data_IF_027902616100
#
_entry.id   IF_027902616100
#
_cell.length_a   1.000
_cell.length_b   1.000
_cell.length_c   1.000
_cell.angle_alpha   90.00
_cell.angle_beta   90.00
_cell.angle_gamma   90.00
#
_symmetry.space_group_name_H-M   'P 1'
#
loop_
_entity.id
_entity.type
_entity.pdbx_description
1 polymer ?
#
# COMPACT_ATOMS: atom_id res chain seq x y z
N UNK A 1 45.46 -17.98 -59.78
CA UNK A 1 45.93 -17.96 -58.45
C UNK A 1 44.98 -16.74 -57.49
N UNK A 2 44.55 -17.15 -56.52
CA UNK A 2 43.20 -16.16 -56.01
C UNK A 2 44.23 -16.13 -54.62
N UNK A 3 44.01 -14.99 -54.69
CA UNK A 3 44.51 -14.35 -52.86
C UNK A 3 43.50 -14.09 -52.03
N UNK A 4 43.45 -14.89 -50.89
CA UNK A 4 42.40 -14.58 -49.89
C UNK A 4 42.82 -13.71 -49.21
N UNK A 5 42.38 -12.58 -49.03
CA UNK A 5 42.66 -11.73 -48.00
C UNK A 5 42.05 -12.02 -46.76
N UNK A 6 42.92 -12.31 -45.60
CA UNK A 6 42.25 -12.91 -44.39
C UNK A 6 42.32 -11.14 -43.09
N UNK A 7 41.02 -10.60 -43.18
CA UNK A 7 41.13 -9.25 -42.14
C UNK A 7 40.98 -10.29 -40.99
N UNK A 8 41.92 -9.77 -40.28
CA UNK A 8 41.95 -10.16 -38.91
C UNK A 8 41.56 -9.04 -37.85
N UNK A 9 39.94 -9.10 -36.98
CA UNK A 9 39.15 -8.36 -36.33
C UNK A 9 40.04 -8.35 -35.22
N UNK A 10 40.54 -7.36 -34.92
CA UNK A 10 40.84 -7.38 -33.29
C UNK A 10 39.97 -6.93 -32.47
N UNK A 11 39.23 -7.80 -31.99
CA UNK A 11 38.09 -6.93 -30.52
C UNK A 11 38.65 -6.90 -29.63
N UNK A 12 39.09 -5.83 -29.23
CA UNK A 12 39.68 -5.30 -28.52
C UNK A 12 38.14 -5.17 -27.14
N UNK A 13 38.21 -6.32 -26.32
CA UNK A 13 37.28 -5.93 -25.40
C UNK A 13 37.96 -5.35 -23.87
N UNK A 14 37.82 -4.12 -23.92
CA UNK A 14 37.99 -3.33 -22.89
C UNK A 14 37.20 -4.47 -21.69
N UNK A 15 38.13 -4.96 -20.95
CA UNK A 15 37.35 -5.07 -19.37
C UNK A 15 37.30 -4.31 -18.47
N UNK A 16 36.61 -3.23 -17.98
CA UNK A 16 36.26 -2.81 -17.50
C UNK A 16 36.11 -3.57 -16.09
N UNK A 17 37.76 -3.37 -15.03
CA UNK A 17 37.55 -3.66 -13.59
C UNK A 17 37.54 -2.66 -13.11
N UNK A 18 35.52 -3.10 -12.73
CA UNK A 18 35.38 -2.64 -11.26
C UNK A 18 36.25 -2.99 -10.44
N UNK A 19 37.04 -2.40 -9.59
CA UNK A 19 38.21 -3.21 -8.62
C UNK A 19 36.96 -2.86 -7.51
N UNK A 20 36.00 -3.84 -6.78
CA UNK A 20 35.29 -4.07 -5.85
C UNK A 20 35.98 -5.15 -5.07
N UNK A 21 37.10 -4.92 -4.29
CA UNK A 21 36.97 -5.90 -3.37
C UNK A 21 36.57 -6.25 -2.24
N UNK A 22 34.59 -6.58 -2.74
CA UNK A 22 34.35 -7.35 -1.85
C UNK A 22 34.36 -8.90 -1.63
N UNK A 23 34.38 -8.94 -0.55
CA UNK A 23 34.71 -10.63 -0.20
C UNK A 23 33.82 -10.97 -0.43
N UNK A 24 33.74 -11.96 -1.44
CA UNK A 24 33.35 -12.86 -2.63
C UNK A 24 32.83 -13.86 -1.66
N UNK A 25 31.89 -14.30 -1.51
CA UNK A 25 31.44 -15.67 -1.24
C UNK A 25 32.43 -17.26 -2.14
N UNK A 26 32.66 -17.58 -1.09
CA UNK A 26 33.43 -18.78 -1.52
C UNK A 26 32.45 -19.75 -1.32
N UNK A 27 31.86 -20.48 -1.73
CA UNK A 27 31.17 -21.29 -1.02
C UNK A 27 32.23 -22.84 -0.74
N UNK A 28 32.11 -23.13 0.70
CA UNK A 28 32.74 -24.19 0.69
C UNK A 28 33.67 -23.99 2.17
N UNK A 29 34.08 -23.04 2.63
CA UNK A 29 35.14 -23.23 3.42
C UNK A 29 34.88 -22.27 4.64
N UNK A 30 33.94 -21.76 5.21
CA UNK A 30 33.82 -21.07 5.97
C UNK A 30 32.01 -20.67 7.03
N UNK A 31 32.40 -21.56 8.24
CA UNK A 31 31.78 -21.23 8.76
C UNK A 31 31.39 -19.65 9.53
N UNK A 32 30.25 -19.34 8.83
CA UNK A 32 29.86 -18.13 8.94
C UNK A 32 27.97 -17.72 8.55
N UNK A 33 27.52 -16.93 9.37
CA UNK A 33 25.88 -16.55 8.96
C UNK A 33 25.95 -15.19 7.60
N UNK A 34 25.35 -15.78 6.46
CA UNK A 34 25.44 -15.01 5.52
C UNK A 34 24.01 -14.36 5.47
N UNK A 35 24.75 -12.88 5.03
CA UNK A 35 23.36 -11.79 5.12
C UNK A 35 23.26 -10.81 3.88
N UNK A 36 22.26 -10.41 3.04
CA UNK A 36 21.90 -9.18 2.48
C UNK A 36 21.97 -7.66 2.71
N UNK A 37 22.02 -6.93 2.23
CA UNK A 37 21.89 -5.61 2.34
C UNK A 37 20.81 -5.49 1.27
N UNK A 38 19.48 -4.52 1.60
CA UNK A 38 18.85 -4.27 0.27
C UNK A 38 18.92 -3.07 -0.42
N UNK A 39 18.49 -3.48 -1.41
CA UNK A 39 18.13 -2.57 -2.48
C UNK A 39 16.52 -2.21 -2.29
N UNK A 40 16.43 -0.63 -2.31
CA UNK A 40 15.32 -0.14 -1.91
C UNK A 40 14.06 -0.23 -3.05
N UNK A 41 13.13 -1.00 -2.54
CA UNK A 41 11.84 -0.29 -3.73
C UNK A 41 10.76 0.45 -3.20
N UNK A 42 10.37 1.43 -4.09
CA UNK A 42 9.37 2.07 -3.52
C UNK A 42 7.87 1.60 -3.95
N UNK A 43 7.05 1.38 -3.52
CA UNK A 43 5.58 0.90 -4.10
C UNK A 43 4.52 2.03 -3.85
N UNK A 44 3.70 2.03 -4.39
CA UNK A 44 2.67 3.14 -4.72
C UNK A 44 1.47 2.64 -4.78
N UNK A 45 0.34 2.94 -3.92
CA UNK A 45 -0.90 1.95 -3.70
C UNK A 45 -1.87 3.33 -4.12
N UNK A 46 -2.63 3.60 -5.51
CA UNK A 46 -3.27 4.08 -5.51
C UNK A 46 -4.47 3.53 -5.02
N UNK A 47 -5.50 4.34 -4.32
CA UNK A 47 -6.54 4.31 -3.71
C UNK A 47 -7.77 4.51 -4.69
N UNK A 48 -8.95 3.93 -5.43
CA UNK A 48 -10.16 4.10 -5.94
C UNK A 48 -10.88 3.55 -5.89
N UNK A 49 -12.22 4.39 -5.26
CA UNK A 49 -13.86 4.08 -5.41
C UNK A 49 -14.74 4.29 -6.48
N UNK A 50 -15.07 3.30 -6.89
CA UNK A 50 -16.12 3.40 -8.07
C UNK A 50 -17.74 3.38 -7.17
N UNK A 51 -18.46 4.36 -7.64
CA UNK A 51 -20.01 5.11 -7.34
C UNK A 51 -20.45 4.07 -8.14
N UNK A 52 -21.84 3.47 -7.58
CA UNK A 52 -22.78 3.08 -8.99
C UNK A 52 -24.18 3.19 -8.08
N UNK A 53 -24.57 4.21 -8.72
CA UNK A 53 -26.03 4.91 -8.61
C UNK A 53 -27.20 3.97 -9.43
N UNK A 54 -28.28 3.83 -8.79
CA UNK A 54 -29.36 2.73 -9.41
C UNK A 54 -30.64 3.95 -8.89
N UNK A 55 -31.64 4.38 -9.69
CA UNK A 55 -32.70 5.07 -9.31
C UNK A 55 -33.99 3.72 -8.38
N UNK A 56 -34.70 4.87 -7.75
CA UNK A 56 -35.33 3.84 -7.28
C UNK A 56 -36.44 3.45 -7.90
N UNK A 57 -37.85 2.32 -7.98
CA UNK A 57 -38.25 1.99 -8.96
C UNK A 57 -39.39 3.17 -8.13
N UNK A 58 -39.52 3.70 -7.12
CA UNK A 58 -40.61 4.86 -6.79
C UNK A 58 -40.13 6.07 -7.12
N UNK A 59 -39.33 6.60 -6.96
CA UNK A 59 -38.09 7.40 -7.53
C UNK A 59 -39.06 8.78 -7.86
N UNK A 60 -40.26 8.86 -8.81
CA UNK A 60 -41.21 9.07 -9.03
C UNK A 60 -41.79 10.15 -7.96
N UNK A 61 -42.18 9.16 -7.07
CA UNK A 61 -43.27 9.56 -5.89
C UNK A 61 -42.52 9.80 -4.57
N UNK A 62 -41.07 9.73 -4.54
CA UNK A 62 -40.50 10.13 -3.35
C UNK A 62 -40.90 11.29 -2.54
N UNK A 63 -40.86 12.48 -3.69
CA UNK A 63 -41.25 13.55 -2.79
C UNK A 63 -42.83 13.68 -2.59
N UNK A 64 -43.51 12.90 -3.14
CA UNK A 64 -44.59 13.16 -2.72
C UNK A 64 -45.41 12.04 -1.43
N UNK A 65 -44.97 10.91 -0.98
CA UNK A 65 -44.80 10.23 -0.42
C UNK A 65 -43.76 10.45 0.82
N UNK A 66 -42.57 10.58 0.68
CA UNK A 66 -41.50 10.41 1.84
C UNK A 66 -40.78 11.64 2.04
N UNK A 67 -41.27 13.13 1.00
CA UNK A 67 -41.38 14.36 1.06
C UNK A 67 -39.82 14.87 1.18
N UNK A 68 -38.48 13.32 0.19
CA UNK A 68 -37.42 13.54 -0.72
C UNK A 68 -37.48 13.83 -1.76
N UNK A 69 -36.80 14.72 -2.01
CA UNK A 69 -36.35 15.80 -2.74
C UNK A 69 -35.08 15.27 -3.88
N UNK A 70 -34.13 14.89 -3.07
CA UNK A 70 -32.32 14.46 -3.55
C UNK A 70 -32.51 12.88 -3.80
N UNK A 71 -33.55 12.18 -4.29
CA UNK A 71 -33.90 10.85 -4.68
C UNK A 71 -32.73 10.61 -5.85
N UNK A 72 -32.41 9.50 -6.52
CA UNK A 72 -31.82 9.01 -7.68
C UNK A 72 -32.55 8.99 -8.68
N UNK A 73 -32.45 9.80 -9.71
CA UNK A 73 -33.22 9.93 -11.37
C UNK A 73 -33.14 9.00 -12.43
N UNK A 74 -31.51 8.92 -12.31
CA UNK A 74 -30.98 8.79 -13.18
C UNK A 74 -29.92 7.23 -12.84
N UNK A 75 -29.15 6.18 -13.30
CA UNK A 75 -28.42 5.60 -13.23
C UNK A 75 -27.02 5.98 -13.59
N UNK A 76 -26.30 5.66 -12.75
CA UNK A 76 -25.03 6.30 -13.13
C UNK A 76 -23.42 5.42 -12.17
N UNK A 77 -22.76 5.54 -12.82
CA UNK A 77 -21.76 4.94 -12.69
C UNK A 77 -19.84 5.48 -13.06
N UNK A 78 -19.36 5.74 -11.84
CA UNK A 78 -18.31 6.22 -12.27
C UNK A 78 -17.41 6.10 -10.93
N UNK A 79 -15.87 6.05 -11.26
CA UNK A 79 -14.71 6.05 -10.96
C UNK A 79 -13.97 7.58 -10.02
N UNK A 80 -14.02 7.68 -8.64
CA UNK A 80 -13.38 8.19 -7.97
C UNK A 80 -11.74 8.03 -7.42
N UNK A 81 -10.93 8.74 -8.40
CA UNK A 81 -9.93 8.88 -7.54
C UNK A 81 -9.30 8.91 -6.39
N UNK A 82 -9.39 8.69 -5.08
CA UNK A 82 -9.13 8.84 -3.60
C UNK A 82 -7.75 9.36 -3.38
N UNK A 83 -7.07 8.93 -3.79
CA UNK A 83 -5.55 8.74 -2.96
C UNK A 83 -4.63 8.03 -3.73
N UNK A 84 -2.89 8.60 -3.43
CA UNK A 84 -2.06 7.59 -3.34
C UNK A 84 -1.22 7.26 -2.05
N UNK A 85 -0.58 6.24 -1.71
CA UNK A 85 0.21 6.20 -0.26
C UNK A 85 1.85 5.63 -1.00
N UNK A 86 3.12 6.27 -0.60
CA UNK A 86 4.03 5.50 -0.85
C UNK A 86 4.53 5.21 0.10
N UNK A 87 5.21 3.80 0.37
CA UNK A 87 5.57 2.49 0.94
C UNK A 87 7.40 2.66 0.34
N UNK A 88 8.30 2.09 1.24
CA UNK A 88 9.48 1.68 0.78
C UNK A 88 9.53 0.00 1.51
N UNK A 89 10.18 -0.87 1.19
CA UNK A 89 9.83 -1.91 0.77
C UNK A 89 11.63 -2.23 0.38
N UNK A 90 12.21 -3.61 1.38
CA UNK A 90 13.39 -3.93 0.57
C UNK A 90 13.77 -5.43 -0.21
N UNK A 91 14.47 -5.60 -1.10
CA UNK A 91 14.86 -6.36 -1.56
C UNK A 91 16.42 -6.99 -1.31
N UNK A 92 16.38 -8.15 -1.22
CA UNK A 92 18.05 -8.58 -0.84
C UNK A 92 18.69 -7.81 -2.41
N UNK A 93 19.53 -7.41 -2.21
CA UNK A 93 20.81 -6.68 -3.22
C UNK A 93 22.14 -8.02 -3.87
N UNK A 94 21.70 -8.73 -4.95
CA UNK A 94 22.82 -9.72 -4.92
C UNK A 94 23.91 -9.22 -4.87
N UNK A 95 24.53 -8.21 -5.00
CA UNK A 95 25.90 -7.54 -5.02
C UNK A 95 26.40 -7.18 -3.97
N UNK A 96 25.60 -7.04 -2.68
CA UNK A 96 25.60 -6.54 -1.26
C UNK A 96 25.35 -7.91 -0.44
N UNK A 97 25.54 -8.98 -0.61
CA UNK A 97 26.08 -10.14 0.13
C UNK A 97 27.23 -10.59 0.79
N UNK A 98 26.98 -10.36 1.95
CA UNK A 98 28.25 -10.56 3.33
C UNK A 98 28.15 -11.48 4.10
N UNK A 99 29.52 -11.82 4.84
CA UNK A 99 29.55 -13.74 5.49
C UNK A 99 29.53 -12.26 6.94
N UNK A 100 29.14 -13.23 7.91
CA UNK A 100 29.91 -12.43 9.18
C UNK A 100 30.53 -13.86 9.97
N UNK A 101 31.79 -13.62 10.61
CA UNK A 101 32.55 -14.96 11.09
C UNK A 101 31.73 -15.04 12.69
N UNK A 102 31.50 -15.22 13.63
CA UNK A 102 31.39 -15.61 14.98
C UNK A 102 32.26 -16.33 15.59
N UNK A 103 33.38 -15.49 16.15
CA UNK A 103 34.53 -16.47 16.87
C UNK A 103 33.75 -17.02 18.19
N UNK A 104 34.06 -18.43 18.54
CA UNK A 104 32.84 -18.62 19.27
C UNK A 104 32.67 -18.01 21.00
N UNK A 105 33.23 -16.90 21.00
CA UNK A 105 33.31 -16.33 22.50
C UNK A 105 32.45 -15.19 22.77
N UNK A 106 31.82 -14.87 21.48
CA UNK A 106 31.31 -13.57 21.34
C UNK A 106 29.45 -14.15 20.58
N UNK A 107 28.62 -14.35 21.40
CA UNK A 107 27.22 -14.70 21.04
C UNK A 107 26.35 -13.49 20.65
N UNK A 108 26.86 -13.29 19.48
CA UNK A 108 25.68 -11.93 19.09
C UNK A 108 25.15 -12.78 17.85
N UNK A 109 24.02 -12.30 18.51
CA UNK A 109 22.65 -12.77 17.46
C UNK A 109 22.15 -12.06 16.30
N UNK A 110 22.72 -12.46 15.28
CA UNK A 110 22.03 -11.89 14.07
C UNK A 110 20.79 -12.43 13.93
N UNK A 111 19.74 -11.50 13.26
CA UNK A 111 18.14 -11.40 13.17
C UNK A 111 18.26 -11.46 12.00
N UNK A 112 17.60 -12.15 10.95
CA UNK A 112 17.45 -11.89 9.41
C UNK A 112 16.02 -11.83 8.93
N UNK A 113 15.62 -11.49 8.40
CA UNK A 113 13.69 -11.22 7.73
C UNK A 113 13.83 -12.41 6.66
N UNK A 114 12.35 -12.75 6.69
CA UNK A 114 12.13 -13.96 5.84
C UNK A 114 13.09 -13.86 4.54
N UNK A 115 13.17 -12.67 3.49
CA UNK A 115 14.41 -12.93 2.52
C UNK A 115 16.11 -12.74 3.00
N UNK A 116 16.43 -12.62 4.13
CA UNK A 116 17.53 -12.78 4.46
C UNK A 116 18.40 -11.41 4.54
N UNK A 117 17.28 -10.29 4.68
CA UNK A 117 18.24 -8.95 4.87
C UNK A 117 18.42 -9.11 6.54
N UNK A 118 19.31 -8.32 6.50
CA UNK A 118 19.72 -8.08 8.11
C UNK A 118 18.92 -6.87 8.63
N UNK A 119 18.00 -7.66 9.98
CA UNK A 119 16.69 -6.69 10.33
C UNK A 119 18.07 -5.89 12.03
N UNK A 120 18.32 -7.17 12.79
CA UNK A 120 18.71 -6.49 14.27
C UNK A 120 19.71 -7.19 14.32
N UNK A 121 21.15 -7.24 15.13
CA UNK A 121 21.66 -7.49 16.47
C UNK A 121 22.03 -7.79 17.76
N UNK A 122 21.19 -8.58 18.73
CA UNK A 122 21.20 -8.73 19.95
C UNK A 122 20.18 -8.64 19.79
N UNK A 123 18.81 -8.31 19.27
CA UNK A 123 17.71 -7.40 19.36
C UNK A 123 16.42 -8.24 19.10
N UNK A 124 15.29 -8.27 18.90
CA UNK A 124 14.47 -9.29 18.32
C UNK A 124 14.05 -8.86 17.34
N UNK A 125 13.47 -9.06 16.16
CA UNK A 125 12.24 -8.67 14.84
C UNK A 125 11.72 -7.52 15.64
N UNK A 126 12.46 -6.36 14.66
CA UNK A 126 11.25 -5.17 15.25
C UNK A 126 9.96 -5.26 14.58
N UNK A 127 8.44 -5.70 15.67
CA UNK A 127 7.42 -6.17 15.00
C UNK A 127 6.77 -4.82 14.09
N UNK A 128 6.73 -5.81 12.81
CA UNK A 128 5.82 -4.71 11.76
C UNK A 128 4.91 -4.30 12.54
N UNK A 129 4.79 -3.15 12.30
CA UNK A 129 3.20 -2.20 12.81
C UNK A 129 2.22 -2.88 11.68
N UNK A 130 1.80 -4.23 11.77
CA UNK A 130 1.20 -4.09 10.38
C UNK A 130 0.02 -2.99 10.37
N UNK A 131 0.16 -2.34 8.60
CA UNK A 131 -0.39 -1.12 8.31
C UNK A 131 -1.86 -2.18 8.61
N UNK A 132 -2.51 -1.03 9.38
CA UNK A 132 -3.90 -1.60 9.70
C UNK A 132 -4.85 -2.32 8.60
N UNK A 133 -5.09 -3.07 8.09
CA UNK A 133 -5.71 -3.95 7.08
C UNK A 133 -6.33 -3.06 6.25
N UNK A 134 -6.44 -3.31 5.11
CA UNK A 134 -7.35 -2.70 4.12
C UNK A 134 -8.99 -3.07 4.71
N UNK A 135 -9.45 -2.02 5.48
CA UNK A 135 -11.01 -2.03 5.77
C UNK A 135 -11.58 -2.28 3.94
N UNK A 136 -11.33 -3.51 4.02
CA UNK A 136 -12.71 -4.53 2.76
C UNK A 136 -14.04 -3.48 3.14
N UNK A 137 -14.07 -2.03 2.43
CA UNK A 137 -15.86 -2.19 2.57
C UNK A 137 -16.50 -3.30 2.75
N UNK A 138 -17.17 -3.25 3.74
CA UNK A 138 -18.39 -3.94 4.19
C UNK A 138 -19.27 -3.97 2.95
N UNK A 139 -19.08 -5.35 1.58
CA UNK A 139 -19.94 -5.41 0.95
C UNK A 139 -21.86 -5.33 1.55
N UNK A 140 -22.49 -4.15 1.37
CA UNK A 140 -23.76 -4.01 2.14
C UNK A 140 -24.62 -5.16 1.38
N UNK A 141 -25.03 -6.56 2.18
CA UNK A 141 -25.91 -7.27 1.77
C UNK A 141 -27.25 -6.68 0.97
N UNK A 142 -27.05 -7.25 -0.44
CA UNK A 142 -28.63 -6.66 -1.30
C UNK A 142 -29.75 -7.24 -0.37
N UNK A 143 -29.96 -6.44 0.77
CA UNK A 143 -31.42 -6.52 0.96
C UNK A 143 -32.65 -6.82 -0.09
N UNK A 144 -33.31 -7.96 -0.13
CA UNK A 144 -34.38 -7.96 -1.07
C UNK A 144 -35.62 -7.15 -0.63
N UNK A 145 -35.95 -5.79 -1.32
CA UNK A 145 -37.01 -5.19 -0.84
C UNK A 145 -38.53 -6.47 -0.63
N UNK A 146 -38.39 -7.44 -1.40
CA UNK A 146 -39.32 -7.84 -1.72
C UNK A 146 -39.68 -8.94 -0.79
N UNK A 147 -38.94 -9.25 0.41
CA UNK A 147 -39.04 -10.05 1.73
C UNK A 147 -39.79 -9.26 2.37
N UNK A 148 -39.91 -7.95 2.72
CA UNK A 148 -40.79 -7.10 3.62
C UNK A 148 -42.23 -6.82 3.09
N UNK A 149 -42.18 -7.21 1.82
CA UNK A 149 -43.29 -6.17 1.50
C UNK A 149 -44.92 -6.94 1.93
N UNK A 150 -45.93 -6.74 2.38
CA UNK A 150 -46.75 -7.51 3.09
C UNK A 150 -48.13 -7.71 1.31
N UNK A 151 -48.93 -8.65 2.10
CA UNK A 151 -49.73 -9.32 0.59
C UNK A 151 -50.71 -8.28 0.18
N UNK A 152 -50.93 -6.90 0.53
CA UNK A 152 -51.67 -6.12 0.36
C UNK A 152 -50.88 -5.05 -0.95
N UNK A 153 -49.43 -5.12 -0.59
CA UNK A 153 -48.30 -4.64 -1.51
C UNK A 153 -48.75 -5.75 -2.59
N UNK A 154 -48.18 -6.68 -2.44
CA UNK A 154 -47.85 -7.64 -4.24
C UNK A 154 -49.26 -7.90 -4.95
N UNK A 155 -50.15 -7.61 -4.35
CA UNK A 155 -51.51 -7.23 -4.75
C UNK A 155 -51.79 -6.23 -5.42
N UNK A 156 -51.18 -5.30 -5.29
CA UNK A 156 -51.39 -3.90 -5.64
C UNK A 156 -51.59 -3.38 -7.64
N UNK A 157 -52.69 -2.99 -7.71
CA UNK A 157 -52.85 -2.67 -9.12
C UNK A 157 -52.06 -2.20 -9.82
N UNK A 158 -51.49 -1.19 -9.42
CA UNK A 158 -50.80 -0.21 -9.55
C UNK A 158 -49.29 -0.11 -8.88
N UNK A 159 -48.49 0.64 -9.65
CA UNK A 159 -47.06 1.47 -9.12
C UNK A 159 -47.52 2.56 -8.32
N UNK A 160 -48.82 3.12 -8.45
CA UNK A 160 -48.84 4.58 -7.48
C UNK A 160 -49.64 3.72 -6.12
N UNK A 161 -50.30 2.65 -6.62
CA UNK A 161 -50.69 2.42 -5.09
C UNK A 161 -49.51 1.77 -4.30
N UNK A 162 -48.86 0.60 -4.86
CA UNK A 162 -47.44 0.07 -4.39
C UNK A 162 -46.92 0.82 -3.77
N UNK A 163 -46.31 2.11 -4.21
CA UNK A 163 -45.69 3.14 -3.91
C UNK A 163 -46.35 3.63 -2.49
N UNK A 164 -47.85 3.88 -2.86
CA UNK A 164 -48.41 4.66 -1.04
C UNK A 164 -48.46 3.66 0.22
N UNK A 165 -48.75 2.16 -0.50
CA UNK A 165 -48.98 1.22 0.44
C UNK A 165 -47.16 1.13 1.08
N UNK A 166 -46.54 1.28 0.54
CA UNK A 166 -45.24 0.40 0.75
C UNK A 166 -44.31 1.99 1.40
N UNK A 167 -45.32 3.15 0.86
CA UNK A 167 -44.83 4.35 2.36
C UNK A 167 -45.76 4.51 3.60
N UNK A 168 -46.55 3.89 3.37
CA UNK A 168 -47.48 3.59 4.81
C UNK A 168 -46.81 2.51 5.55
N UNK A 169 -46.39 1.46 5.12
CA UNK A 169 -45.35 0.56 6.23
C UNK A 169 -44.07 1.10 6.12
N UNK A 170 -43.62 2.16 5.42
CA UNK A 170 -42.39 2.83 6.07
C UNK A 170 -42.39 3.71 7.28
N UNK A 171 -43.75 4.46 7.35
CA UNK A 171 -44.27 5.37 8.31
C UNK A 171 -44.73 4.43 9.70
N UNK A 172 -45.41 2.93 9.58
CA UNK A 172 -45.39 1.68 10.41
C UNK A 172 -43.78 1.68 11.36
N UNK A 173 -43.10 1.34 10.05
CA UNK A 173 -41.88 0.66 10.89
C UNK A 173 -41.80 1.77 11.63
N UNK A 174 -41.39 3.34 11.31
CA UNK A 174 -41.18 4.60 12.04
C UNK A 174 -41.38 4.46 13.16
N UNK A 175 -43.05 4.51 13.36
CA UNK A 175 -43.14 4.38 14.90
C UNK A 175 -43.04 3.15 15.68
N UNK A 176 -43.07 1.93 14.90
CA UNK A 176 -42.87 0.71 15.91
C UNK A 176 -41.53 1.25 16.43
N UNK A 177 -40.08 2.08 15.62
CA UNK A 177 -39.16 2.43 16.15
C UNK A 177 -39.39 3.30 17.34
N UNK A 178 -39.98 4.44 17.32
CA UNK A 178 -40.14 5.31 18.33
C UNK A 178 -40.50 4.46 19.64
N UNK A 179 -41.62 4.14 19.36
CA UNK A 179 -42.50 3.39 20.60
C UNK A 179 -41.18 2.16 21.38
N UNK A 180 -40.61 1.77 20.77
CA UNK A 180 -39.44 0.75 20.98
C UNK A 180 -38.52 1.81 22.51
N UNK A 181 -37.94 2.95 21.37
CA UNK A 181 -36.97 3.82 21.84
C UNK A 181 -37.51 4.61 23.36
N UNK A 182 -38.69 4.83 22.98
CA UNK A 182 -39.30 5.65 23.91
C UNK A 182 -40.09 4.62 25.31
N UNK A 183 -39.66 3.35 25.08
CA UNK A 183 -39.96 2.35 26.05
C UNK A 183 -41.68 2.60 26.12
N UNK A 184 -42.77 2.16 24.89
CA UNK A 184 -43.83 2.90 25.38
C UNK A 184 -44.39 1.25 24.02
N UNK A 185 -43.63 0.46 23.38
CA UNK A 185 -44.17 -0.72 23.52
C UNK A 185 -44.68 -1.56 24.07
N UNK A 186 -45.94 -2.42 23.74
CA UNK A 186 -46.16 -3.70 24.57
C UNK A 186 -45.10 -4.67 24.98
N UNK A 187 -44.46 -5.32 24.01
CA UNK A 187 -43.90 -6.17 24.07
C UNK A 187 -42.22 -5.56 24.14
N UNK A 188 -41.36 -5.33 24.97
CA UNK A 188 -40.56 -4.59 24.98
C UNK A 188 -39.27 -5.99 25.30
N UNK A 189 -38.23 -6.16 24.98
CA UNK A 189 -37.38 -7.58 25.15
C UNK A 189 -36.82 -6.89 26.35
N UNK A 190 -36.59 -8.19 27.68
CA UNK A 190 -35.68 -7.21 28.75
C UNK A 190 -34.72 -7.25 28.85
N UNK A 191 -33.59 -7.84 27.54
CA UNK A 191 -32.34 -7.58 27.13
C UNK A 191 -32.14 -6.54 26.48
N UNK A 192 -31.02 -6.21 26.67
CA UNK A 192 -30.24 -5.08 25.42
C UNK A 192 -30.28 -5.68 24.71
N UNK A 193 -29.27 -6.54 24.31
CA UNK A 193 -29.18 -7.52 23.31
C UNK A 193 -30.41 -7.77 22.18
N UNK A 194 -31.41 -8.03 22.57
CA UNK A 194 -32.49 -9.00 22.16
C UNK A 194 -33.10 -7.42 21.48
N UNK A 195 -33.01 -6.17 22.05
CA UNK A 195 -33.67 -5.21 21.78
C UNK A 195 -32.83 -4.32 20.87
N UNK A 196 -31.23 -4.58 20.58
CA UNK A 196 -30.86 -4.36 19.29
C UNK A 196 -30.99 -4.98 18.02
N UNK A 197 -30.89 -6.09 18.37
CA UNK A 197 -31.24 -7.17 17.22
C UNK A 197 -32.59 -6.43 16.61
N UNK A 198 -33.75 -6.37 17.39
CA UNK A 198 -35.08 -6.10 17.01
C UNK A 198 -34.81 -4.52 16.25
N UNK A 199 -34.17 -3.72 16.27
CA UNK A 199 -33.96 -2.57 16.26
C UNK A 199 -33.06 -2.39 14.73
N UNK A 200 -32.09 -3.19 14.95
CA UNK A 200 -31.30 -3.61 13.56
C UNK A 200 -32.35 -4.38 12.41
N UNK A 201 -33.05 -5.33 12.74
CA UNK A 201 -34.19 -5.90 11.85
C UNK A 201 -35.32 -4.85 11.42
N UNK A 202 -35.74 -3.63 11.99
CA UNK A 202 -36.45 -2.86 11.41
C UNK A 202 -35.82 -1.99 10.61
N UNK A 203 -34.87 -1.23 11.40
CA UNK A 203 -33.42 -0.95 10.53
C UNK A 203 -33.11 -1.01 9.04
N UNK A 204 -33.16 -2.44 8.67
CA UNK A 204 -33.05 -3.04 7.19
C UNK A 204 -34.12 -3.26 6.94
N UNK A 205 -35.50 -3.51 7.30
CA UNK A 205 -36.98 -3.13 6.51
C UNK A 205 -36.91 -2.20 6.39
N UNK A 206 -36.97 -0.54 7.30
CA UNK A 206 -37.10 0.55 6.08
C UNK A 206 -36.14 1.19 5.27
N UNK A 207 -35.05 0.62 5.75
CA UNK A 207 -33.97 0.87 4.58
C UNK A 207 -34.42 0.12 2.87
N UNK A 208 -34.11 -1.26 2.96
CA UNK A 208 -35.23 -2.23 2.17
C UNK A 208 -35.87 -1.41 1.25
N UNK A 209 -36.91 -0.88 1.73
CA UNK A 209 -38.12 -0.04 1.40
C UNK A 209 -38.01 1.50 1.30
N UNK A 210 -37.44 1.83 1.61
CA UNK A 210 -37.01 3.27 1.30
C UNK A 210 -35.68 3.29 0.08
N UNK A 211 -35.27 2.63 0.12
CA UNK A 211 -33.92 2.41 -1.51
C UNK A 211 -35.57 2.57 -2.59
N UNK A 212 -36.38 1.92 -2.64
CA UNK A 212 -37.17 1.92 -3.48
C UNK A 212 -37.80 2.96 -3.87
N UNK A 213 -37.76 4.18 -2.84
CA UNK A 213 -37.93 5.58 -3.23
C UNK A 213 -36.48 6.59 -3.81
N UNK A 214 -35.67 6.00 -2.92
CA UNK A 214 -34.18 7.01 -2.96
C UNK A 214 -33.57 6.80 -3.96
N UNK A 215 -33.44 4.96 -4.17
CA UNK A 215 -32.48 4.96 -4.81
C UNK A 215 -31.62 4.18 -4.43
N UNK A 216 -30.52 3.67 -4.89
CA UNK A 216 -29.29 2.80 -4.30
C UNK A 216 -27.91 3.66 -4.71
N UNK A 217 -27.00 3.39 -3.56
CA UNK A 217 -25.69 3.99 -4.05
C UNK A 217 -24.55 3.36 -3.23
N UNK A 218 -24.13 2.27 -4.48
CA UNK A 218 -23.45 0.98 -4.05
C UNK A 218 -21.94 2.07 -4.11
N UNK A 219 -20.91 1.42 -3.20
CA UNK A 219 -19.79 2.14 -3.67
C UNK A 219 -18.37 0.84 -3.42
N UNK A 220 -17.84 0.35 -4.53
CA UNK A 220 -16.42 -0.57 -4.79
C UNK A 220 -14.91 -0.01 -4.41
N UNK A 221 -14.44 -0.35 -3.53
CA UNK A 221 -12.78 0.35 -3.55
C UNK A 221 -12.09 -0.46 -4.43
N UNK A 222 -11.20 -0.28 -4.77
CA UNK A 222 -10.39 -0.86 -5.68
C UNK A 222 -8.59 -0.32 -5.45
N UNK A 223 -7.58 -0.42 -5.09
CA UNK A 223 -5.88 -0.88 -5.01
C UNK A 223 -6.00 -1.00 -6.23
N UNK A 224 -5.05 -0.24 -6.53
CA UNK A 224 -3.95 -0.50 -7.76
C UNK A 224 -2.46 -0.64 -7.20
N UNK A 225 -1.55 -1.44 -7.26
CA UNK A 225 -0.16 -1.18 -6.90
C UNK A 225 0.34 -1.18 -7.80
N UNK A 226 1.53 -0.44 -7.85
CA UNK A 226 3.07 -0.34 -8.79
C UNK A 226 4.20 -0.21 -7.56
N UNK A 227 5.30 -0.56 -8.73
CA UNK A 227 6.93 -0.60 -7.97
C UNK A 227 7.33 0.26 -8.68
N UNK A 228 7.97 0.95 -8.31
CA UNK A 228 9.34 1.76 -8.69
C UNK A 228 10.51 1.27 -8.41
N UNK A 229 11.55 0.54 -9.13
CA UNK A 229 13.00 0.64 -8.60
C UNK A 229 13.91 1.49 -8.92
N UNK A 230 14.45 1.89 -8.03
CA UNK A 230 14.98 3.29 -7.96
C UNK A 230 16.37 2.60 -8.63
N UNK A 231 17.21 3.64 -9.74
CA UNK A 231 18.92 3.38 -9.91
C UNK A 231 19.46 4.70 -8.74
N UNK A 232 21.03 4.50 -9.36
CA UNK A 232 21.64 4.91 -8.75
C UNK A 232 21.81 6.61 -9.59
N UNK A 233 21.00 7.05 -10.65
CA UNK A 233 20.42 7.99 -10.83
C UNK A 233 19.12 8.05 -11.26
N UNK A 234 18.60 8.00 -10.49
CA UNK A 234 17.11 8.03 -10.40
C UNK A 234 16.22 9.59 -10.53
N UNK A 235 16.88 10.47 -10.96
CA UNK A 235 16.07 11.64 -11.46
C UNK A 235 15.37 11.47 -12.68
N UNK A 236 14.03 11.90 -12.10
CA UNK A 236 12.86 11.55 -13.20
C UNK A 236 12.01 12.78 -13.25
N UNK A 237 11.43 13.23 -14.23
CA UNK A 237 10.39 14.12 -14.24
C UNK A 237 9.93 14.24 -15.05
N UNK A 238 7.95 13.98 -14.74
CA UNK A 238 7.11 13.70 -15.55
C UNK A 238 6.59 12.71 -16.26
N UNK A 239 7.08 11.50 -15.30
CA UNK A 239 7.10 10.13 -16.07
C UNK A 239 5.30 9.66 -15.83
N UNK A 240 4.79 8.95 -16.58
CA UNK A 240 3.34 8.30 -16.61
C UNK A 240 3.46 6.98 -15.40
N UNK A 241 3.36 6.64 -14.64
CA UNK A 241 3.07 5.69 -14.02
C UNK A 241 1.73 4.47 -14.25
N UNK A 242 0.66 5.37 -14.39
CA UNK A 242 -0.42 4.81 -15.08
C UNK A 242 -1.96 5.78 -15.54
N UNK A 243 -2.80 5.27 -15.75
CA UNK A 243 -3.64 6.27 -16.39
C UNK A 243 -5.25 5.78 -15.19
N UNK A 244 -5.70 7.25 -15.28
CA UNK A 244 -7.21 7.06 -14.62
C UNK A 244 -8.11 7.31 -15.55
N UNK A 245 -9.45 6.64 -15.49
CA UNK A 245 -10.71 7.05 -15.78
C UNK A 245 -11.37 7.03 -15.85
N UNK A 246 -12.60 8.36 -15.56
CA UNK A 246 -13.84 7.97 -14.64
C UNK A 246 -14.78 7.07 -14.99
N UNK A 247 -14.84 6.52 -16.41
CA UNK A 247 -15.58 5.72 -16.56
C UNK A 247 -15.09 3.82 -16.26
N UNK A 248 -13.94 3.88 -16.32
CA UNK A 248 -13.29 2.44 -16.67
C UNK A 248 -12.37 2.05 -15.10
N UNK A 249 -11.85 2.76 -14.32
CA UNK A 249 -11.08 3.03 -13.16
C UNK A 249 -9.29 3.11 -13.63
N UNK A 250 -8.93 2.20 -13.12
CA UNK A 250 -7.34 2.71 -13.55
C UNK A 250 -7.16 1.37 -14.57
N UNK A 251 -6.63 2.37 -15.63
CA UNK A 251 -5.49 1.71 -17.04
C UNK A 251 -4.40 2.03 -16.90
N UNK A 252 -3.73 0.85 -17.78
CA UNK A 252 -2.40 1.14 -18.05
C UNK A 252 -1.89 2.11 -18.54
N UNK A 253 -0.64 2.68 -19.19
CA UNK A 253 -0.18 3.93 -18.90
C UNK A 253 -0.20 4.40 -20.55
N UNK A 254 -0.31 2.88 -21.34
CA UNK A 254 -0.43 3.08 -22.61
C UNK A 254 -1.69 3.37 -23.12
N UNK A 255 -2.91 3.48 -22.41
CA UNK A 255 -4.51 3.49 -22.89
C UNK A 255 -4.87 4.88 -22.76
N UNK A 256 -5.29 5.59 -23.78
CA UNK A 256 -5.64 7.07 -23.65
C UNK A 256 -6.96 7.35 -23.09
N UNK A 257 -7.75 6.12 -22.78
CA UNK A 257 -8.92 6.37 -22.23
C UNK A 257 -8.84 7.10 -20.97
N UNK A 258 -7.74 6.75 -20.23
CA UNK A 258 -7.35 7.62 -18.83
C UNK A 258 -6.52 8.52 -18.57
N UNK A 259 -6.68 9.75 -18.05
CA UNK A 259 -5.70 10.75 -17.56
C UNK A 259 -4.67 10.32 -17.13
N UNK A 260 -3.39 10.69 -17.66
CA UNK A 260 -2.22 10.70 -17.12
C UNK A 260 -1.81 10.69 -15.56
N UNK A 261 -1.35 9.90 -14.73
CA UNK A 261 -1.03 10.04 -13.26
C UNK A 261 0.33 10.26 -13.77
N UNK A 262 1.28 11.09 -13.39
CA UNK A 262 1.98 11.70 -13.05
C UNK A 262 3.17 11.49 -11.76
N UNK A 263 4.38 11.05 -11.85
CA UNK A 263 5.83 11.61 -10.96
C UNK A 263 6.87 11.77 -11.13
N UNK A 264 6.98 12.92 -10.46
CA UNK A 264 8.49 13.16 -10.27
C UNK A 264 9.50 12.39 -9.16
N UNK A 265 10.17 12.23 -9.43
CA UNK A 265 11.40 11.86 -8.38
C UNK A 265 12.90 12.55 -8.69
N UNK A 266 13.63 12.78 -7.31
CA UNK A 266 14.46 13.87 -7.39
C UNK A 266 15.40 13.57 -6.02
N UNK A 267 16.70 12.75 -6.18
CA UNK A 267 17.93 12.83 -5.66
C UNK A 267 18.24 14.12 -4.89
N UNK A 268 18.38 14.17 -3.64
CA UNK A 268 18.51 14.90 -2.67
C UNK A 268 19.50 15.41 -2.28
N UNK A 269 20.62 14.62 -3.17
CA UNK A 269 21.98 14.62 -2.91
C UNK A 269 22.24 14.79 -0.92
N UNK A 270 22.10 13.83 -0.16
CA UNK A 270 21.72 13.75 0.96
C UNK A 270 23.07 13.41 1.69
N UNK A 271 23.75 12.41 0.77
CA UNK A 271 25.05 11.27 1.02
C UNK A 271 26.10 12.52 -0.20
N UNK A 272 27.17 13.00 1.03
CA UNK A 272 28.44 12.94 0.19
C UNK A 272 29.32 11.67 -0.33
N UNK A 273 29.45 11.59 -1.89
CA UNK A 273 30.29 10.53 -2.16
C UNK A 273 31.84 11.31 -2.65
N UNK A 274 32.75 10.37 -1.71
CA UNK A 274 34.43 10.70 -2.10
C UNK A 274 34.11 11.00 -3.55
N UNK A 275 35.33 12.19 -3.47
CA UNK A 275 35.81 12.14 -4.96
C UNK A 275 36.92 11.33 -5.53
N UNK A 276 37.31 11.35 -6.43
CA UNK A 276 38.29 10.01 -7.24
C UNK A 276 39.52 10.40 -6.66
N UNK A 277 39.64 11.66 -6.05
CA UNK A 277 40.95 12.50 -5.30
C UNK A 277 41.27 11.62 -3.88
N UNK A 278 40.21 11.84 -3.32
CA UNK A 278 39.71 11.22 -1.96
C UNK A 278 39.65 10.02 -1.58
N UNK A 279 39.26 9.31 -2.62
CA UNK A 279 39.25 7.56 -2.85
C UNK A 279 40.67 7.26 -3.17
N UNK A 280 41.35 7.59 -3.91
CA UNK A 280 42.95 7.62 -4.36
C UNK A 280 44.11 7.94 -2.96
N UNK A 281 43.42 8.68 -1.96
CA UNK A 281 44.45 9.21 -0.87
C UNK A 281 43.72 7.98 0.17
N UNK A 282 42.38 7.62 0.15
CA UNK A 282 42.13 6.55 1.32
C UNK A 282 43.06 5.01 0.80
N UNK A 283 44.16 5.05 2.07
CA UNK A 283 44.21 3.51 2.54
C UNK A 283 43.28 2.66 2.35
N UNK A 284 43.12 1.58 1.98
CA UNK A 284 42.30 0.69 1.86
C UNK A 284 42.51 0.21 3.77
N UNK A 285 41.63 0.12 4.55
CA UNK A 285 40.98 0.20 5.50
C UNK A 285 40.48 -1.43 5.55
N UNK A 286 40.92 -2.80 6.15
CA UNK A 286 40.55 -3.67 6.60
C UNK A 286 39.30 -3.79 7.46
N UNK A 287 37.85 -3.53 6.60
CA UNK A 287 36.64 -2.91 6.95
C UNK A 287 36.53 -4.76 7.99
N UNK A 288 36.75 -4.60 9.02
CA UNK A 288 36.52 -5.43 9.77
C UNK A 288 35.13 -5.23 10.75
N UNK A 289 33.78 -5.92 10.39
CA UNK A 289 32.80 -5.52 10.85
C UNK A 289 31.44 -5.60 10.17
N UNK A 290 30.38 -5.22 10.76
CA UNK A 290 29.34 -5.30 9.96
C UNK A 290 28.66 -4.43 8.83
N UNK A 291 28.79 -4.60 7.97
CA UNK A 291 28.04 -4.27 6.87
C UNK A 291 26.82 -3.07 7.22
N UNK A 292 26.57 -2.30 6.96
CA UNK A 292 25.15 -1.87 6.81
C UNK A 292 25.13 -0.48 5.87
N UNK A 293 24.12 0.25 5.09
CA UNK A 293 23.85 0.82 4.15
C UNK A 293 23.72 2.21 4.86
N UNK A 294 24.11 3.68 4.56
CA UNK A 294 23.82 4.87 5.12
C UNK A 294 22.52 5.19 3.69
N UNK A 295 21.62 5.10 3.66
CA UNK A 295 20.82 5.39 2.70
C UNK A 295 20.96 7.38 2.27
N UNK A 296 20.45 6.80 1.08
CA UNK A 296 20.74 8.63 0.06
C UNK A 296 19.05 8.77 0.78
N UNK A 297 18.55 10.43 0.00
CA UNK A 297 17.34 10.89 0.65
C UNK A 297 16.64 10.92 -1.02
N UNK A 298 15.46 10.91 -1.37
CA UNK A 298 14.79 11.65 -2.51
C UNK A 298 13.74 11.88 -2.39
N UNK A 299 13.51 12.85 -2.97
CA UNK A 299 11.93 13.21 -2.83
C UNK A 299 11.26 12.33 -4.18
N UNK A 300 9.55 12.31 -3.53
CA UNK A 300 8.49 12.00 -4.76
C UNK A 300 7.73 12.28 -4.87
N UNK A 301 6.66 12.87 -5.58
CA UNK A 301 5.54 13.69 -6.32
C UNK A 301 4.63 12.97 -7.08
N UNK A 302 3.60 12.77 -6.45
CA UNK A 302 2.63 11.70 -7.73
C UNK A 302 1.97 12.73 -7.51
N UNK A 303 1.14 13.20 -8.75
CA UNK A 303 0.44 14.13 -9.21
C UNK A 303 -0.62 14.05 -10.67
N UNK A 304 -2.14 14.52 -10.43
CA UNK A 304 -2.51 14.05 -11.85
C UNK A 304 -2.26 16.20 -12.90
N UNK A 305 -3.18 16.25 -13.66
CA UNK A 305 -3.02 17.48 -14.26
C UNK A 305 -3.59 18.38 -13.20
N UNK A 306 -4.77 18.35 -12.26
CA UNK A 306 -5.51 18.65 -11.42
C UNK A 306 -4.52 19.13 -10.25
N UNK A 307 -4.45 17.76 -9.45
CA UNK A 307 -4.09 17.58 -8.13
C UNK A 307 -2.90 16.88 -7.93
N UNK A 308 -2.01 17.44 -6.70
CA UNK A 308 -1.57 16.64 -5.86
C UNK A 308 -1.93 15.14 -5.48
N UNK A 309 -1.18 14.34 -5.58
CA UNK A 309 -1.92 12.69 -5.01
C UNK A 309 -1.44 12.51 -3.49
N UNK A 310 0.10 12.55 -3.62
CA UNK A 310 1.22 12.31 -2.61
C UNK A 310 2.37 13.08 -3.01
N UNK A 311 3.44 13.53 -1.87
CA UNK A 311 4.59 13.86 -2.01
C UNK A 311 4.94 13.40 -0.43
N UNK A 312 6.28 13.05 -1.07
CA UNK A 312 7.12 11.94 0.39
C UNK A 312 8.60 12.73 0.16
N UNK A 313 9.46 12.74 1.09
CA UNK A 313 10.68 12.10 1.12
C UNK A 313 11.18 10.65 1.76
N UNK A 314 11.55 9.61 0.98
CA UNK A 314 12.05 8.92 1.52
C UNK A 314 13.15 8.08 1.53
N UNK A 315 13.95 7.32 2.12
CA UNK A 315 15.31 6.96 1.94
C UNK A 315 15.05 5.86 1.21
N UNK A 316 16.93 5.95 0.43
CA UNK A 316 17.18 4.82 -0.91
C UNK A 316 18.48 4.25 -0.69
N UNK A 317 18.71 3.14 -0.19
CA UNK A 317 19.65 2.42 -0.45
C UNK A 317 20.59 2.72 -1.39
N UNK A 318 19.81 2.54 -2.53
CA UNK A 318 20.72 2.82 -3.75
C UNK A 318 21.51 4.42 -4.09
N UNK A 319 21.02 5.03 -3.17
CA UNK A 319 21.72 6.79 -3.11
C UNK A 319 22.43 7.03 -1.97
N UNK A 320 22.83 6.00 -1.59
CA UNK A 320 23.80 5.90 -0.22
C UNK A 320 24.54 5.33 -0.32
N UNK A 321 25.45 4.95 0.89
CA UNK A 321 26.54 4.17 0.48
C UNK A 321 26.98 3.55 1.86
N UNK A 322 27.73 2.26 1.52
CA UNK A 322 27.80 1.08 2.79
C UNK A 322 28.56 1.35 3.33
N UNK A 323 28.58 1.59 4.90
CA UNK A 323 29.96 1.60 5.46
C UNK A 323 29.91 0.24 6.67
N UNK A 324 30.80 0.19 7.88
CA UNK A 324 31.16 -1.21 8.53
C UNK A 324 30.86 -0.12 9.96
N UNK A 325 29.92 -1.24 10.35
CA UNK A 325 29.75 -1.36 11.69
C UNK A 325 31.06 -1.93 12.29
N UNK A 326 32.37 -1.23 13.35
CA UNK A 326 33.27 -1.76 13.87
C UNK A 326 33.05 -2.99 14.82
N UNK A 327 33.57 -4.12 14.68
CA UNK A 327 33.74 -5.09 15.78
C UNK A 327 33.58 -4.84 17.12
N UNK A 328 34.65 -4.06 17.59
CA UNK A 328 34.49 -3.34 19.01
C UNK A 328 33.32 -2.97 19.25
N UNK A 329 32.02 -2.96 19.00
CA UNK A 329 31.10 -2.88 19.33
C UNK A 329 30.22 -4.19 20.23
N UNK A 330 30.77 -5.05 19.43
CA UNK A 330 30.01 -6.19 19.73
C UNK A 330 31.38 -7.53 20.87
N UNK A 331 32.23 -6.61 21.36
CA UNK A 331 32.86 -7.74 22.53
C UNK A 331 32.50 -8.30 23.62
N UNK A 332 33.60 -9.01 24.24
CA UNK A 332 32.86 -9.85 25.68
C UNK A 332 32.20 -8.92 26.63
N UNK A 333 32.80 -7.41 26.77
CA UNK A 333 31.72 -6.71 27.34
C UNK A 333 31.18 -5.71 26.88
N UNK A 334 30.70 -5.68 25.66
CA UNK A 334 29.81 -5.10 25.12
C UNK A 334 29.04 -5.27 24.35
N UNK A 335 27.50 -5.58 25.11
CA UNK A 335 26.18 -6.17 24.40
C UNK A 335 25.40 -5.24 23.38
N UNK A 336 25.82 -4.55 22.58
CA UNK A 336 25.18 -3.33 21.56
C UNK A 336 24.39 -4.25 21.10
N UNK A 337 23.36 -3.14 21.09
CA UNK A 337 21.71 -3.88 20.24
C UNK A 337 21.57 -2.58 19.19
N UNK A 338 21.40 -3.72 17.80
CA UNK A 338 21.10 -2.73 16.74
C UNK A 338 19.88 -2.84 15.87
N UNK A 339 19.49 -2.31 15.80
CA UNK A 339 18.20 -2.68 14.49
C UNK A 339 18.32 -2.05 13.27
N UNK A 340 18.21 -2.35 12.12
CA UNK A 340 18.24 -1.75 10.94
C UNK A 340 17.17 -1.57 10.33
N UNK A 341 16.66 -0.72 9.46
CA UNK A 341 15.73 -0.77 8.56
C UNK A 341 16.13 -1.68 7.37
N UNK A 342 14.82 -2.70 7.61
CA UNK A 342 14.80 -3.67 6.51
C UNK A 342 14.80 -3.02 4.95
N UNK A 343 13.77 -1.89 5.04
CA UNK A 343 13.83 -1.37 3.41
C UNK A 343 15.13 -0.76 2.90
N UNK A 344 16.17 -0.41 3.77
CA UNK A 344 16.71 0.69 3.16
C UNK A 344 18.49 -0.33 3.71
N UNK A 345 18.16 -0.92 4.61
CA UNK A 345 19.37 -1.34 5.75
C UNK A 345 20.50 -0.45 6.44
N UNK A 346 19.61 0.80 6.64
CA UNK A 346 20.21 2.08 7.41
C UNK A 346 20.00 1.29 8.73
N UNK A 347 20.86 2.20 9.73
CA UNK A 347 20.92 1.79 11.44
C UNK A 347 19.44 2.61 11.60
N UNK A 348 18.83 2.09 12.60
CA UNK A 348 17.47 2.64 13.31
C UNK A 348 18.12 3.23 14.72
N UNK A 349 18.67 2.09 15.43
CA UNK A 349 18.80 2.48 16.71
C UNK A 349 20.12 1.99 17.11
N UNK A 350 20.75 2.25 17.78
CA UNK A 350 22.18 1.73 18.65
C UNK A 350 21.87 1.46 19.74
N UNK A 351 22.25 0.77 20.52
CA UNK A 351 21.64 0.67 22.30
C UNK A 351 22.77 0.05 22.71
N UNK A 352 23.78 0.94 23.65
CA UNK A 352 24.92 0.14 24.29
C UNK A 352 24.10 -0.43 26.18
N UNK A 353 24.79 -1.69 26.10
CA UNK A 353 24.39 -2.13 27.36
C UNK A 353 25.73 -2.33 28.06
#
# INVERSE_FOLDING_TARGET
MKRVLFFLILTVTASCYAQTETNKFLSGADEGMTYHLPDTRIEIVFKATCIKKSPGEFGRYAERYLRVKDAIKEADSHWELTGAEVHTTGTPSPQKMYTIKFNGNNASNLTLDSNGIIAAINAPLPTAKESEGTSTAKSRRNVNASQYMTEEMLQASSTAKLAELTAKEIYAIRESKMAITRGQSENMPKDGQAMQIMLDELDKQEQALTELFIGRSDTLAQEMHITIEPREKCDTTKAVLLRFSKKIGFVSKDNLAGEPIYYNMRDLKSVKFPTEEELKKMKPVKKEGICYNIPGKAEIEIYTRTRKLAKKEIPIAQLGTTEVLSRTHFGKNNTTKVIFDTATGGIISIEKK
#
